data_IF_846819436966
#
_entry.id   IF_846819436966
#
_cell.length_a   1.000
_cell.length_b   1.000
_cell.length_c   1.000
_cell.angle_alpha   90.00
_cell.angle_beta   90.00
_cell.angle_gamma   90.00
#
_symmetry.space_group_name_H-M   'P 1'
#
loop_
_entity.id
_entity.type
_entity.pdbx_description
1 polymer ?
#
# COMPACT_ATOMS: atom_id res chain seq x y z
N UNK A 1 10.10 -11.02 5.49
CA UNK A 1 8.89 -11.06 6.51
C UNK A 1 7.95 -10.70 5.91
N UNK A 2 6.74 -11.28 5.80
CA UNK A 2 5.08 -10.69 5.68
C UNK A 2 4.54 -10.23 6.59
N UNK A 3 4.25 -9.38 6.68
CA UNK A 3 2.55 -9.38 7.96
C UNK A 3 1.81 -8.54 7.71
N UNK A 4 0.57 -8.87 7.20
CA UNK A 4 -1.19 -8.69 6.75
C UNK A 4 -2.02 -8.18 8.07
N UNK A 5 -2.55 -7.63 8.21
CA UNK A 5 -3.78 -7.48 9.35
C UNK A 5 -4.57 -7.00 8.56
N UNK A 6 -5.93 -7.13 8.60
CA UNK A 6 -7.00 -6.54 7.87
C UNK A 6 -7.92 -7.23 8.88
N UNK A 7 -8.90 -5.75 8.94
CA UNK A 7 -10.29 -5.49 10.18
C UNK A 7 -11.40 -5.33 9.67
N UNK A 8 -12.47 -6.28 9.64
CA UNK A 8 -13.83 -5.45 9.41
C UNK A 8 -15.00 -5.02 10.34
N UNK A 9 -14.52 -4.00 11.09
CA UNK A 9 -15.52 -3.16 12.56
C UNK A 9 -17.06 -2.51 12.12
N UNK A 10 -17.95 -3.05 12.71
CA UNK A 10 -19.22 -3.06 12.44
C UNK A 10 -19.71 -2.30 13.85
N UNK A 11 -19.52 -0.86 14.01
CA UNK A 11 -19.71 -0.08 15.20
C UNK A 11 -21.14 0.13 15.88
N UNK A 12 -21.79 -0.11 14.69
CA UNK A 12 -23.06 0.99 14.59
C UNK A 12 -24.07 0.13 13.75
N UNK A 13 -25.61 -0.09 13.85
CA UNK A 13 -26.20 -0.67 12.43
C UNK A 13 -26.22 0.14 11.43
N UNK A 14 -25.59 -0.42 9.94
CA UNK A 14 -25.76 0.68 8.98
C UNK A 14 -23.87 1.25 8.72
N UNK A 15 -23.10 1.36 9.51
CA UNK A 15 -21.49 1.32 10.14
C UNK A 15 -20.90 0.30 9.63
N UNK A 16 -20.07 0.38 8.44
CA UNK A 16 -19.26 -0.68 7.80
C UNK A 16 -17.52 0.02 8.03
N UNK A 17 -16.77 0.02 8.56
CA UNK A 17 -15.58 -0.57 8.35
C UNK A 17 -14.24 -0.88 8.03
N UNK A 18 -13.36 -1.02 7.00
CA UNK A 18 -12.38 -1.54 6.94
C UNK A 18 -11.13 -1.46 6.89
N UNK A 19 -9.87 -1.80 7.27
CA UNK A 19 -8.72 -1.07 7.25
C UNK A 19 -7.52 -2.89 7.07
N UNK A 20 -6.50 -2.53 6.20
CA UNK A 20 -6.07 -3.73 5.96
C UNK A 20 -4.70 -2.90 5.47
N UNK A 21 -3.39 -3.57 6.83
CA UNK A 21 -1.77 -3.09 6.69
C UNK A 21 -1.43 -4.78 5.83
N UNK A 22 -0.38 -3.93 4.76
CA UNK A 22 0.54 -5.37 4.31
C UNK A 22 2.06 -4.21 4.66
N UNK A 23 2.35 -4.62 5.02
CA UNK A 23 4.31 -4.78 5.49
C UNK A 23 5.30 -5.63 5.03
N UNK A 24 5.51 -5.27 3.99
CA UNK A 24 6.84 -6.14 3.22
C UNK A 24 8.35 -5.68 3.21
N UNK A 25 8.95 -6.55 3.86
CA UNK A 25 10.64 -6.51 3.62
C UNK A 25 10.86 -7.31 2.55
N UNK A 26 10.93 -7.41 0.93
CA UNK A 26 11.47 -8.31 0.19
C UNK A 26 12.83 -8.01 -0.05
N UNK A 27 14.08 -9.00 0.35
CA UNK A 27 15.51 -8.70 0.06
C UNK A 27 15.79 -9.47 -1.41
N UNK A 28 16.61 -9.83 -1.39
CA UNK A 28 17.32 -10.63 -2.50
C UNK A 28 18.52 -10.95 -1.29
N UNK A 29 18.26 -12.38 -1.98
CA UNK A 29 18.92 -13.42 -0.72
C UNK A 29 20.25 -14.17 -1.69
N UNK A 30 20.62 -13.76 -2.96
CA UNK A 30 21.83 -14.29 -3.82
C UNK A 30 22.15 -13.31 -4.91
N UNK A 31 22.99 -13.22 -5.51
CA UNK A 31 23.98 -12.71 -6.29
C UNK A 31 24.46 -11.26 -6.29
N UNK A 32 24.84 -10.66 -6.94
CA UNK A 32 25.25 -9.35 -7.44
C UNK A 32 24.75 -8.11 -6.20
N UNK A 33 23.35 -7.92 -5.80
CA UNK A 33 22.43 -7.61 -5.40
C UNK A 33 21.92 -8.70 -3.86
N UNK A 34 22.78 -9.27 -3.38
CA UNK A 34 22.68 -9.76 -1.97
C UNK A 34 22.20 -8.74 -1.25
N UNK A 35 21.12 -8.56 -0.05
CA UNK A 35 21.00 -7.88 0.62
C UNK A 35 19.87 -6.72 0.44
N UNK A 36 20.11 -6.56 -1.02
CA UNK A 36 18.90 -5.31 -1.29
C UNK A 36 17.64 -5.52 -1.24
N UNK A 37 16.71 -4.74 -1.14
CA UNK A 37 15.45 -4.47 -1.47
C UNK A 37 15.12 -5.32 -3.27
N UNK A 38 14.19 -6.28 -3.29
CA UNK A 38 13.45 -5.83 -4.40
C UNK A 38 12.55 -5.06 -5.01
N UNK A 39 12.88 -4.70 -6.48
CA UNK A 39 12.35 -3.28 -7.22
C UNK A 39 11.11 -4.05 -7.18
N UNK A 40 10.11 -3.10 -7.18
CA UNK A 40 8.59 -2.80 -7.79
C UNK A 40 8.35 -3.56 -6.13
N UNK A 41 8.33 -3.75 -5.07
CA UNK A 41 7.91 -4.26 -3.70
C UNK A 41 7.64 -3.52 -2.82
N UNK A 42 6.68 -2.58 -2.46
CA UNK A 42 6.38 -1.44 -1.89
C UNK A 42 6.64 -1.98 -0.23
N UNK A 43 7.07 -1.08 0.65
CA UNK A 43 7.66 -1.73 2.04
C UNK A 43 6.05 -1.91 2.59
N UNK A 44 5.38 -1.07 2.53
CA UNK A 44 4.40 -0.82 3.39
C UNK A 44 3.02 -0.41 2.14
N UNK A 45 1.72 -1.20 2.12
CA UNK A 45 0.74 -0.98 1.89
C UNK A 45 -0.19 -0.91 2.79
N UNK A 46 -1.05 0.13 2.58
CA UNK A 46 -2.36 0.21 3.67
C UNK A 46 -3.80 0.79 2.94
N UNK A 47 -5.06 -0.25 2.84
CA UNK A 47 -6.23 0.18 2.63
C UNK A 47 -7.03 0.45 3.84
N UNK A 48 -8.00 1.38 3.64
CA UNK A 48 -9.13 1.68 4.85
C UNK A 48 -10.36 2.06 3.76
N UNK A 49 -11.54 1.39 4.49
CA UNK A 49 -12.58 1.99 3.82
C UNK A 49 -13.87 1.88 4.92
N UNK A 50 -14.74 3.57 4.36
CA UNK A 50 -16.04 3.43 5.89
C UNK A 50 -16.84 3.55 5.46
N UNK A 51 -18.14 2.70 4.76
CA UNK A 51 -19.13 2.39 4.57
C UNK A 51 -20.38 2.92 5.82
N UNK A 52 -21.31 3.92 5.55
CA UNK A 52 -22.74 4.29 5.75
C UNK A 52 -23.95 3.50 4.85
N UNK A 53 -24.48 2.81 5.96
CA UNK A 53 -25.83 1.96 4.76
C UNK A 53 -26.78 2.84 5.41
N UNK A 54 -27.65 4.08 5.28
CA UNK A 54 -29.06 4.11 5.67
C UNK A 54 -30.05 2.94 5.77
N UNK A 55 -31.10 2.72 6.35
CA UNK A 55 -32.55 2.02 6.08
C UNK A 55 -33.09 2.26 5.25
N UNK A 56 -33.21 3.47 4.51
CA UNK A 56 -33.98 4.03 3.81
C UNK A 56 -33.31 3.96 2.11
N UNK A 57 -32.08 2.98 1.64
CA UNK A 57 -30.96 2.66 0.61
C UNK A 57 -30.07 3.94 0.50
N UNK A 58 -30.18 4.74 0.90
CA UNK A 58 -28.58 5.60 0.67
C UNK A 58 -27.83 5.07 1.53
N UNK A 59 -26.30 4.52 0.53
CA UNK A 59 -25.40 4.32 1.19
C UNK A 59 -24.43 5.91 0.70
N UNK A 60 -23.02 6.05 1.92
CA UNK A 60 -21.97 6.09 0.93
C UNK A 60 -20.79 5.76 1.80
N UNK A 61 -19.75 5.53 0.84
CA UNK A 61 -18.80 4.91 0.98
C UNK A 61 -17.39 5.65 0.67
N UNK A 62 -16.45 5.78 1.40
CA UNK A 62 -15.00 6.49 1.57
C UNK A 62 -14.02 5.21 1.82
N UNK A 63 -13.27 5.31 0.55
CA UNK A 63 -11.92 4.11 -0.04
C UNK A 63 -10.82 4.92 0.20
N UNK A 64 -10.01 4.22 0.51
CA UNK A 64 -8.50 5.10 0.73
C UNK A 64 -7.69 4.10 0.02
N UNK A 65 -6.10 3.99 -0.62
CA UNK A 65 -5.17 3.24 -0.53
C UNK A 65 -4.18 3.92 -0.19
N UNK A 66 -3.19 3.48 0.32
CA UNK A 66 -1.92 4.23 -0.01
C UNK A 66 -0.38 3.43 0.25
N UNK A 67 0.29 3.53 -0.96
CA UNK A 67 1.26 2.66 -1.36
C UNK A 67 2.52 3.40 -0.82
N UNK A 68 3.57 3.09 0.09
CA UNK A 68 4.79 3.36 0.28
C UNK A 68 5.76 3.25 -0.87
N UNK A 69 7.21 3.74 -0.64
CA UNK A 69 7.80 4.01 -1.82
C UNK A 69 8.90 3.15 -1.65
N UNK A 70 9.46 2.84 -3.34
CA UNK A 70 9.66 1.60 -3.79
C UNK A 70 10.67 1.89 -4.53
N UNK A 71 11.19 0.91 -5.14
CA UNK A 71 12.99 1.46 -5.80
C UNK A 71 12.54 0.45 -7.40
N UNK A 72 12.63 1.06 -8.06
CA UNK A 72 12.34 0.64 -9.83
C UNK A 72 13.66 -0.46 -10.22
N UNK A 73 14.93 -0.32 -9.30
CA UNK A 73 16.28 -1.18 -9.64
C UNK A 73 16.42 -2.22 -8.89
N UNK A 74 16.55 -3.52 -9.34
CA UNK A 74 17.64 -4.08 -7.80
C UNK A 74 19.00 -3.30 -7.40
N UNK A 75 19.17 -2.45 -8.04
CA UNK A 75 20.12 -1.25 -7.23
C UNK A 75 19.92 -0.50 -5.99
N UNK A 76 18.74 -0.38 -5.97
CA UNK A 76 18.49 0.49 -4.82
C UNK A 76 18.90 1.74 -5.14
N UNK A 77 19.13 2.45 -6.69
CA UNK A 77 19.37 3.51 -6.82
C UNK A 77 18.14 4.68 -6.11
N UNK A 78 18.56 5.64 -5.76
CA UNK A 78 17.51 6.60 -4.80
C UNK A 78 17.67 7.98 -6.22
N UNK A 79 18.44 8.63 -6.82
CA UNK A 79 18.87 9.28 -7.78
C UNK A 79 18.12 9.11 -9.05
N UNK A 80 16.98 9.50 -9.31
CA UNK A 80 16.66 9.51 -10.73
C UNK A 80 17.34 9.62 -12.07
N UNK A 81 17.82 9.01 -13.25
CA UNK A 81 18.50 9.53 -13.83
C UNK A 81 17.68 9.99 -15.16
N UNK A 82 18.40 10.28 -16.43
CA UNK A 82 18.38 11.33 -17.02
C UNK A 82 16.84 10.85 -17.87
N UNK A 83 16.77 9.29 -18.11
CA UNK A 83 16.00 8.79 -18.77
C UNK A 83 14.73 8.32 -18.12
N UNK A 84 14.40 8.78 -16.79
CA UNK A 84 13.15 8.39 -16.01
C UNK A 84 13.06 6.93 -15.02
N UNK A 85 14.30 5.97 -15.55
CA UNK A 85 13.80 4.59 -15.79
C UNK A 85 14.33 4.21 -14.63
N UNK A 86 15.19 4.63 -13.69
CA UNK A 86 16.07 3.95 -12.89
C UNK A 86 16.08 5.63 -11.57
N UNK A 87 15.18 4.67 -10.13
CA UNK A 87 14.84 5.97 -9.39
C UNK A 87 13.97 5.03 -7.81
N UNK A 88 13.97 6.13 -6.71
CA UNK A 88 12.53 5.60 -6.18
C UNK A 88 11.57 6.16 -6.71
N UNK A 89 10.50 5.34 -6.37
CA UNK A 89 9.21 5.60 -6.69
C UNK A 89 8.89 6.22 -5.41
N UNK A 90 8.46 7.35 -4.83
CA UNK A 90 7.88 7.86 -4.23
C UNK A 90 6.45 7.39 -3.43
N UNK A 91 6.19 7.54 -2.31
CA UNK A 91 5.21 6.80 -1.65
C UNK A 91 3.83 7.89 -2.74
N UNK A 92 2.38 7.17 -2.05
CA UNK A 92 1.06 7.84 -2.71
C UNK A 92 0.09 7.33 -2.11
N UNK A 93 -1.11 8.52 -2.37
CA UNK A 93 -2.35 8.09 -1.48
C UNK A 93 -3.58 8.32 -2.72
N UNK A 94 -4.42 7.41 -3.10
CA UNK A 94 -5.34 7.25 -3.49
C UNK A 94 -6.64 7.68 -2.90
N UNK A 95 -7.98 8.16 -2.67
CA UNK A 95 -8.95 8.27 -2.04
C UNK A 95 -10.04 8.39 -3.45
N UNK A 96 -11.18 7.97 -2.61
CA UNK A 96 -12.34 7.91 -3.55
C UNK A 96 -13.22 7.86 -2.37
N UNK A 97 -14.88 8.65 -2.95
CA UNK A 97 -16.06 8.69 -2.25
C UNK A 97 -17.37 8.44 -3.40
#
# INVERSE_FOLDING_TARGET
MMLEWGQLWKPLEGFASRANVTLLRPKSLSGATDGKDLPLAPRMTSYGSIGYYHPRGASIELDGVFVGGQFSDLNNTTQENTLGSVGTIPSYGIFCA
#
